data_IF_676967164166
#
_entry.id   IF_676967164166
#
_cell.length_a   1.000
_cell.length_b   1.000
_cell.length_c   1.000
_cell.angle_alpha   90.00
_cell.angle_beta   90.00
_cell.angle_gamma   90.00
#
_symmetry.space_group_name_H-M   'P 1'
#
loop_
_entity.id
_entity.type
_entity.pdbx_description
1 polymer ?
#
# COMPACT_ATOMS: atom_id res chain seq x y z
N UNK A 1 13.40 6.17 6.59
CA UNK A 1 13.23 4.42 6.32
C UNK A 1 13.63 4.13 5.10
N UNK A 2 15.32 4.11 4.77
CA UNK A 2 15.53 3.78 3.57
C UNK A 2 15.15 2.71 2.90
N UNK A 3 15.21 3.67 1.45
CA UNK A 3 14.45 1.98 0.53
C UNK A 3 15.68 1.14 -0.15
N UNK A 4 15.74 0.46 0.39
CA UNK A 4 17.70 -0.27 -0.36
C UNK A 4 16.50 -0.88 -1.82
N UNK A 5 17.26 -1.03 -2.76
CA UNK A 5 17.39 -1.24 -4.08
C UNK A 5 15.67 -2.23 -4.38
N UNK A 6 15.72 -3.22 -3.49
CA UNK A 6 14.84 -4.07 -3.55
C UNK A 6 12.95 -3.18 -3.26
N UNK A 7 12.93 -1.92 -2.77
CA UNK A 7 11.69 -1.34 -2.48
C UNK A 7 11.55 0.01 -3.21
N UNK A 8 10.22 -0.40 -4.20
CA UNK A 8 9.81 0.95 -4.83
C UNK A 8 8.40 1.37 -4.39
N UNK A 9 8.90 2.42 -3.83
CA UNK A 9 7.50 3.31 -3.14
C UNK A 9 6.81 4.40 -3.84
N UNK A 10 5.25 4.48 -3.89
CA UNK A 10 5.07 6.05 -4.31
C UNK A 10 5.86 7.18 -3.16
N UNK A 11 5.12 8.09 -3.44
CA UNK A 11 4.53 8.95 -2.19
C UNK A 11 3.84 8.65 -1.10
N UNK A 12 3.95 9.42 -0.14
CA UNK A 12 2.25 9.77 0.84
C UNK A 12 1.65 10.07 -0.03
N UNK A 13 -0.17 9.93 0.47
CA UNK A 13 -1.09 10.62 -0.04
C UNK A 13 -2.01 10.59 1.23
N UNK A 14 -2.35 11.65 1.38
CA UNK A 14 -3.76 11.70 2.31
C UNK A 14 -4.84 11.09 1.77
N UNK A 15 -5.89 10.89 2.87
CA UNK A 15 -6.93 9.55 2.71
C UNK A 15 -7.97 10.91 2.72
N UNK A 16 -8.74 10.82 2.05
CA UNK A 16 -10.03 11.94 1.31
C UNK A 16 -10.65 12.30 2.55
N UNK A 17 -10.60 11.32 3.77
CA UNK A 17 -11.72 11.20 5.03
C UNK A 17 -10.74 12.00 6.19
N UNK A 18 -9.66 11.65 6.16
CA UNK A 18 -8.42 12.87 6.79
C UNK A 18 -7.40 13.08 6.62
N UNK A 19 -7.01 14.51 6.54
CA UNK A 19 -5.79 15.19 6.96
C UNK A 19 -4.84 14.66 7.50
N UNK A 20 -4.54 13.82 8.72
CA UNK A 20 -3.74 12.76 8.74
C UNK A 20 -3.80 11.55 9.04
N UNK A 21 -4.43 11.18 7.86
CA UNK A 21 -4.37 9.61 8.19
C UNK A 21 -3.89 9.58 6.62
N UNK A 22 -2.60 8.78 6.09
CA UNK A 22 -2.07 9.09 5.05
C UNK A 22 -1.58 7.40 4.50
N UNK A 23 -1.54 7.03 3.03
CA UNK A 23 -0.91 5.76 2.61
C UNK A 23 -0.58 5.56 1.57
N UNK A 24 0.68 5.37 1.22
CA UNK A 24 1.48 4.60 0.34
C UNK A 24 1.07 3.32 -0.35
N UNK A 25 1.73 2.73 -1.51
CA UNK A 25 2.30 1.26 -1.77
C UNK A 25 3.57 1.33 -2.08
N UNK A 26 3.84 -0.03 -1.87
CA UNK A 26 5.53 -0.31 -1.90
C UNK A 26 5.25 -1.41 -2.71
N UNK A 27 5.96 -1.87 -3.80
CA UNK A 27 6.39 -3.26 -4.40
C UNK A 27 7.80 -3.58 -4.53
N UNK A 28 8.13 -4.87 -3.54
CA UNK A 28 9.43 -5.24 -3.11
C UNK A 28 9.70 -6.33 -4.22
N UNK A 29 10.78 -5.98 -4.71
CA UNK A 29 11.18 -6.99 -5.76
C UNK A 29 12.80 -7.57 -5.41
N UNK A 30 12.86 -9.06 -5.34
CA UNK A 30 13.83 -9.81 -4.60
C UNK A 30 14.91 -10.26 -5.80
N UNK A 31 15.85 -10.54 -5.68
CA UNK A 31 16.91 -11.14 -6.97
C UNK A 31 16.12 -12.08 -7.38
N UNK A 32 15.61 -13.35 -7.01
CA UNK A 32 14.67 -13.77 -7.34
C UNK A 32 13.47 -13.61 -8.39
N UNK A 33 13.26 -12.47 -8.53
CA UNK A 33 12.42 -11.95 -9.21
C UNK A 33 10.96 -12.24 -8.66
N UNK A 34 11.12 -12.16 -7.17
CA UNK A 34 9.76 -12.57 -6.67
C UNK A 34 9.16 -11.15 -6.20
N UNK A 35 8.16 -10.73 -6.91
CA UNK A 35 7.40 -9.36 -6.10
C UNK A 35 6.39 -9.07 -4.95
N UNK A 36 6.08 -8.17 -4.16
CA UNK A 36 5.14 -8.33 -3.12
C UNK A 36 4.90 -6.79 -2.92
N UNK A 37 3.40 -6.60 -3.09
CA UNK A 37 2.82 -5.19 -2.89
C UNK A 37 2.70 -4.65 -1.74
N UNK A 38 2.94 -4.09 -1.06
CA UNK A 38 2.99 -3.73 0.75
C UNK A 38 1.96 -2.71 0.40
N UNK A 39 0.50 -1.98 0.90
CA UNK A 39 -0.27 -1.26 1.53
C UNK A 39 0.43 -0.64 3.23
N UNK A 40 0.85 0.37 2.71
CA UNK A 40 1.68 1.29 4.29
C UNK A 40 0.44 2.33 4.53
N UNK A 41 0.13 2.61 5.48
CA UNK A 41 -0.76 3.16 6.19
C UNK A 41 -0.10 3.96 7.04
N UNK A 42 -0.31 5.19 7.78
CA UNK A 42 0.04 6.10 8.40
C UNK A 42 -1.18 7.15 9.14
N UNK A 43 -0.99 6.99 10.62
CA UNK A 43 -2.03 7.51 11.03
C UNK A 43 -1.47 8.41 12.08
N UNK A 44 -1.12 9.80 11.76
CA UNK A 44 -0.70 10.81 12.57
C UNK A 44 -1.60 11.64 13.49
N UNK A 45 -2.72 11.32 13.15
CA UNK A 45 -4.30 11.87 14.39
C UNK A 45 -3.78 11.51 15.72
N UNK A 46 -4.13 12.42 16.35
CA UNK A 46 -4.12 11.99 17.86
C UNK A 46 -4.83 11.03 18.68
N UNK A 47 -5.81 10.03 17.76
CA UNK A 47 -6.86 8.74 18.17
C UNK A 47 -5.92 7.76 17.62
N UNK A 48 -6.89 6.49 17.84
CA UNK A 48 -6.74 5.27 17.37
C UNK A 48 -7.90 4.92 16.35
N UNK A 49 -7.47 4.72 15.23
CA UNK A 49 -8.69 4.72 13.96
C UNK A 49 -8.71 3.49 13.45
N UNK A 50 -10.02 2.88 12.84
CA UNK A 50 -10.13 1.30 12.34
C UNK A 50 -9.82 1.79 10.58
N UNK A 51 -8.98 1.23 10.37
CA UNK A 51 -8.42 1.26 8.89
C UNK A 51 -8.74 -1.23 8.51
N UNK A 52 -9.20 -0.80 7.08
CA UNK A 52 -8.91 -2.29 6.09
C UNK A 52 -8.70 -1.86 4.88
N UNK A 53 -7.82 -2.74 4.26
CA UNK A 53 -7.13 -2.29 3.11
C UNK A 53 -7.26 -3.65 2.26
N UNK A 54 -7.04 -3.20 0.84
CA UNK A 54 -7.08 -4.27 -0.38
C UNK A 54 -5.94 -4.18 -0.96
N UNK A 55 -5.25 -5.10 -1.50
CA UNK A 55 -4.37 -5.01 -2.51
C UNK A 55 -4.75 -5.98 -4.51
N UNK A 56 -4.83 -5.34 -4.86
CA UNK A 56 -4.59 -6.03 -6.14
C UNK A 56 -3.43 -5.74 -7.17
N UNK A 57 -2.97 -6.42 -8.14
CA UNK A 57 -1.66 -6.84 -8.85
C UNK A 57 -1.72 -7.15 -9.99
N UNK A 58 -0.89 -6.58 -11.13
CA UNK A 58 -1.41 -7.15 -12.22
C UNK A 58 -0.46 -7.92 -12.80
N UNK A 59 0.02 -9.02 -11.49
CA UNK A 59 1.23 -9.85 -11.11
C UNK A 59 0.29 -11.45 -10.65
N UNK A 60 -1.12 -11.17 -10.59
CA UNK A 60 -2.04 -12.20 -9.90
C UNK A 60 -1.92 -12.33 -8.32
N UNK A 61 -1.28 -11.14 -7.90
CA UNK A 61 -1.48 -11.00 -6.59
C UNK A 61 -2.87 -10.16 -5.90
N UNK A 62 -3.34 -10.66 -4.91
CA UNK A 62 -4.80 -10.77 -4.39
C UNK A 62 -4.85 -10.25 -3.15
N UNK A 63 -5.19 -9.08 -1.99
CA UNK A 63 -5.47 -9.94 -0.39
C UNK A 63 -6.08 -8.90 0.13
N UNK A 64 -7.58 -9.22 0.99
CA UNK A 64 -8.31 -8.11 2.13
C UNK A 64 -7.46 -8.34 3.37
N UNK A 65 -6.91 -6.98 3.59
CA UNK A 65 -6.20 -6.75 4.71
C UNK A 65 -7.30 -6.37 5.70
N UNK A 66 -7.81 -7.64 6.90
CA UNK A 66 -9.03 -7.39 7.56
C UNK A 66 -9.16 -6.15 8.52
N UNK A 67 -9.87 -5.53 8.82
CA UNK A 67 -10.08 -4.38 9.74
C UNK A 67 -9.41 -4.85 10.58
N UNK A 68 -8.90 -3.57 11.24
CA UNK A 68 -7.93 -3.40 12.49
C UNK A 68 -7.41 -2.31 12.82
N UNK A 69 -7.66 -1.95 14.48
CA UNK A 69 -7.17 -0.84 14.64
C UNK A 69 -6.38 -0.44 14.37
N UNK A 70 -5.40 1.07 14.05
CA UNK A 70 -4.40 1.48 14.02
C UNK A 70 -3.77 2.65 14.94
N UNK A 71 -3.29 2.83 15.85
CA UNK A 71 -2.63 3.58 17.23
C UNK A 71 -2.31 4.74 16.85
N UNK A 72 -2.54 5.80 17.48
CA UNK A 72 -2.24 7.45 17.64
C UNK A 72 -0.71 7.35 16.72
N UNK A 73 0.09 8.19 15.98
CA UNK A 73 0.96 8.08 15.68
C UNK A 73 1.57 6.86 15.10
N UNK A 74 1.00 5.56 14.78
CA UNK A 74 1.39 4.43 14.54
C UNK A 74 1.37 4.69 12.84
N UNK A 75 2.16 2.89 12.54
CA UNK A 75 2.16 3.25 11.02
C UNK A 75 2.04 1.35 10.82
N UNK A 76 1.62 0.48 10.16
CA UNK A 76 1.62 -0.82 9.54
C UNK A 76 1.67 -0.64 8.09
N UNK A 77 1.90 -2.02 7.70
CA UNK A 77 2.08 -2.78 6.46
C UNK A 77 0.86 -3.34 6.50
N UNK A 78 -0.12 -3.41 5.34
CA UNK A 78 -0.40 -4.76 4.51
C UNK A 78 0.06 -5.41 3.87
N UNK A 79 0.71 -6.99 3.98
CA UNK A 79 1.79 -7.40 2.82
C UNK A 79 0.54 -8.34 1.81
N UNK A 80 0.59 -7.59 0.55
CA UNK A 80 0.46 -8.90 -0.74
C UNK A 80 0.83 -10.23 -0.81
N UNK A 81 0.31 -11.43 -1.47
CA UNK A 81 1.13 -12.27 -1.51
C UNK A 81 2.20 -12.06 -2.53
N UNK A 82 3.18 -12.77 -2.04
CA UNK A 82 4.50 -12.77 -2.84
C UNK A 82 4.51 -13.83 -4.10
N UNK A 83 4.88 -13.46 -5.32
CA UNK A 83 4.62 -13.60 -6.27
C UNK A 83 5.74 -13.96 -7.55
N UNK A 84 6.13 -14.63 -8.52
CA UNK A 84 7.39 -14.68 -9.21
C UNK A 84 6.79 -13.63 -10.27
N UNK A 85 7.39 -13.20 -11.04
CA UNK A 85 7.36 -11.99 -12.13
C UNK A 85 8.19 -11.85 -13.21
N UNK A 86 8.87 -12.80 -12.68
CA UNK A 86 10.39 -12.81 -14.28
C UNK A 86 11.50 -11.44 -14.16
N UNK A 87 12.52 -11.45 -14.80
CA UNK A 87 13.57 -10.52 -14.86
C UNK A 87 13.26 -9.29 -15.63
N UNK A 88 12.02 -9.16 -16.33
CA UNK A 88 12.03 -7.98 -16.78
C UNK A 88 10.49 -7.66 -16.95
N UNK A 89 9.57 -8.05 -15.46
CA UNK A 89 8.40 -7.83 -15.73
C UNK A 89 7.87 -6.44 -15.45
N UNK A 90 6.96 -5.97 -15.92
CA UNK A 90 6.31 -4.82 -15.42
C UNK A 90 5.65 -4.90 -13.77
N UNK A 91 5.82 -4.80 -13.06
CA UNK A 91 5.13 -4.56 -11.62
C UNK A 91 4.28 -2.91 -11.77
N UNK A 92 3.08 -3.91 -11.71
CA UNK A 92 1.55 -2.75 -11.12
C UNK A 92 1.26 -2.74 -9.89
N UNK A 93 0.82 -2.24 -9.47
CA UNK A 93 -0.20 -2.45 -8.13
C UNK A 93 -1.48 -1.41 -8.19
N UNK A 94 -2.69 -1.77 -7.83
CA UNK A 94 -3.53 -0.80 -7.04
C UNK A 94 -3.59 -1.25 -5.76
N UNK A 95 -4.08 -0.40 -4.92
CA UNK A 95 -4.88 -0.60 -3.30
C UNK A 95 -5.68 0.62 -2.85
N UNK A 96 -6.75 -0.15 -2.17
CA UNK A 96 -7.68 0.50 -1.16
C UNK A 96 -7.01 0.65 0.03
N UNK A 97 -7.44 1.52 0.51
CA UNK A 97 -7.24 1.72 2.04
C UNK A 97 -8.99 2.34 2.22
N UNK A 98 -9.81 1.81 3.25
CA UNK A 98 -11.04 1.75 4.04
C UNK A 98 -10.99 2.71 5.27
N UNK A 99 -10.77 3.98 5.73
CA UNK A 99 -10.55 4.53 6.89
C UNK A 99 -12.56 4.54 7.05
N UNK A 100 -12.29 4.10 8.75
CA UNK A 100 -13.95 4.49 9.24
C UNK A 100 -14.98 4.93 8.26
N UNK A 101 -15.27 3.81 7.08
CA UNK A 101 -16.17 3.74 6.28
C UNK A 101 -15.78 4.42 5.08
N UNK A 102 -15.13 4.90 4.60
CA UNK A 102 -14.58 5.77 3.93
C UNK A 102 -13.55 5.05 2.56
N UNK A 103 -14.10 4.88 1.49
CA UNK A 103 -13.09 4.15 0.85
C UNK A 103 -11.72 4.90 -0.24
N UNK A 104 -10.79 4.67 -0.32
CA UNK A 104 -10.20 5.46 -1.45
C UNK A 104 -8.92 4.56 -2.26
N UNK A 105 -8.98 4.59 -3.24
CA UNK A 105 -8.16 3.27 -3.96
C UNK A 105 -6.82 4.97 -4.47
N UNK A 106 -5.79 3.87 -4.84
CA UNK A 106 -4.58 4.17 -5.08
C UNK A 106 -4.20 3.49 -6.34
N UNK A 107 -4.62 4.41 -7.83
CA UNK A 107 -3.98 3.63 -8.89
C UNK A 107 -2.66 4.22 -9.43
N UNK A 108 -1.91 3.31 -9.25
CA UNK A 108 -0.52 3.89 -10.08
C UNK A 108 -0.59 3.96 -11.34
N UNK A 109 -1.41 3.46 -11.86
CA UNK A 109 -1.56 3.98 -13.73
C UNK A 109 -1.97 5.47 -14.02
N UNK A 110 -2.88 6.07 -13.48
CA UNK A 110 -3.02 7.26 -13.13
C UNK A 110 -2.70 8.09 -12.90
N UNK A 111 -1.50 8.10 -12.20
CA UNK A 111 -0.78 9.03 -11.30
C UNK A 111 0.64 9.17 -11.72
N UNK A 112 1.22 8.73 -13.06
CA UNK A 112 2.57 9.02 -14.00
C UNK A 112 2.47 10.41 -14.39
N UNK A 113 1.21 11.20 -14.47
CA UNK A 113 0.96 12.68 -14.96
C UNK A 113 0.89 14.06 -14.08
N UNK A 114 1.86 13.99 -12.99
CA UNK A 114 2.24 15.00 -12.05
C UNK A 114 3.46 15.33 -11.90
#
# INVERSE_FOLDING_TARGET
METDPTWHCTKYFDHKGSKNVFFKTCNVINAANYAQTVLVVQNKASVTINIEGEITTNFGGHVDCAPSPLGAGATRGCYGPSKYVGPAAIVGNNARLNFNGIDEWLDEAMKRQG
#
